data_IF_438554255301
#
_entry.id   IF_438554255301
#
_cell.length_a   1.000
_cell.length_b   1.000
_cell.length_c   1.000
_cell.angle_alpha   90.00
_cell.angle_beta   90.00
_cell.angle_gamma   90.00
#
_symmetry.space_group_name_H-M   'P 1'
#
loop_
_entity.id
_entity.type
_entity.pdbx_description
1 polymer ?
#
# COMPACT_ATOMS: atom_id res chain seq x y z
N UNK A 1 11.94 -12.56 -6.90
CA UNK A 1 11.54 -13.39 -5.91
C UNK A 1 10.08 -13.08 -5.92
N UNK A 2 9.15 -14.13 -6.62
CA UNK A 2 7.84 -14.12 -6.79
C UNK A 2 7.13 -15.00 -4.93
N UNK A 3 6.77 -14.46 -4.27
CA UNK A 3 6.19 -14.50 -3.12
C UNK A 3 5.03 -15.13 -3.01
N UNK A 4 4.42 -16.32 -2.72
CA UNK A 4 2.91 -16.97 -2.85
C UNK A 4 2.01 -15.95 -1.91
N UNK A 5 1.07 -15.80 -2.68
CA UNK A 5 -0.34 -15.31 -2.33
C UNK A 5 -1.08 -15.71 -1.03
N UNK A 6 -1.34 -14.87 0.36
CA UNK A 6 -2.22 -15.74 0.85
C UNK A 6 -3.21 -14.79 0.89
N UNK A 7 -4.51 -16.07 1.06
CA UNK A 7 -5.73 -15.57 1.67
C UNK A 7 -5.85 -15.16 2.88
N UNK A 8 -6.39 -13.84 2.94
CA UNK A 8 -7.16 -13.82 4.66
C UNK A 8 -8.52 -13.09 4.74
N UNK A 9 -9.27 -13.12 5.56
CA UNK A 9 -10.62 -12.91 5.85
C UNK A 9 -10.99 -11.81 6.90
N UNK A 10 -11.03 -10.50 6.37
CA UNK A 10 -11.67 -9.49 7.55
C UNK A 10 -12.51 -9.29 7.87
N UNK A 11 -13.50 -9.17 9.05
CA UNK A 11 -15.04 -8.49 9.05
C UNK A 11 -15.16 -7.67 9.40
N UNK A 12 -16.60 -6.87 9.01
CA UNK A 12 -16.92 -5.62 8.71
C UNK A 12 -18.69 -6.47 9.09
N UNK A 13 -19.07 -5.07 8.88
CA UNK A 13 -20.73 -4.80 9.10
C UNK A 13 -21.54 -3.55 8.37
N UNK A 14 -22.95 -4.22 7.63
CA UNK A 14 -23.68 -2.91 7.32
C UNK A 14 -24.21 -2.49 8.53
N UNK A 15 -24.38 -1.03 9.13
CA UNK A 15 -25.55 -0.74 10.33
C UNK A 15 -26.45 0.22 9.49
N UNK A 16 -27.73 0.13 10.33
CA UNK A 16 -28.41 1.49 10.04
C UNK A 16 -27.98 2.40 11.19
N UNK A 17 -27.39 4.02 10.36
CA UNK A 17 -27.02 4.99 11.49
C UNK A 17 -27.93 5.80 11.20
N UNK A 18 -28.61 6.68 12.51
CA UNK A 18 -29.25 7.84 12.33
C UNK A 18 -28.92 8.80 11.44
N UNK A 19 -28.88 9.74 10.44
CA UNK A 19 -28.57 10.91 9.94
C UNK A 19 -29.10 12.08 10.27
N UNK A 20 -30.70 11.82 10.14
CA UNK A 20 -31.95 12.65 10.09
C UNK A 20 -32.67 12.77 11.28
N UNK A 21 -33.17 13.66 11.69
CA UNK A 21 -34.59 13.27 12.57
C UNK A 21 -35.21 15.15 12.49
N UNK A 22 -36.76 14.78 12.19
CA UNK A 22 -37.40 16.16 12.58
C UNK A 22 -38.94 15.62 13.53
N UNK A 23 -39.49 16.70 14.20
CA UNK A 23 -40.49 16.03 14.82
C UNK A 23 -41.66 17.18 14.17
N UNK A 24 -42.72 17.13 13.56
CA UNK A 24 -44.12 17.45 13.41
C UNK A 24 -45.50 17.46 14.19
N UNK A 25 -44.68 16.56 15.21
CA UNK A 25 -45.98 16.56 16.14
C UNK A 25 -46.53 17.11 16.80
N UNK A 26 -46.25 18.52 16.96
CA UNK A 26 -46.52 19.69 17.61
C UNK A 26 -47.75 20.34 16.45
N UNK A 27 -47.18 20.51 15.29
CA UNK A 27 -48.06 21.13 14.13
C UNK A 27 -49.63 20.46 13.50
N UNK A 28 -50.03 21.31 13.33
CA UNK A 28 -51.43 21.30 12.50
C UNK A 28 -51.25 21.18 11.33
N UNK A 29 -50.06 21.92 10.30
CA UNK A 29 -49.30 21.57 8.97
C UNK A 29 -48.66 20.58 8.43
N UNK A 30 -48.48 20.45 7.33
CA UNK A 30 -47.62 19.52 6.93
C UNK A 30 -46.40 20.52 6.75
N UNK A 31 -44.92 19.31 6.81
CA UNK A 31 -43.63 20.41 7.05
C UNK A 31 -43.04 19.78 5.68
N UNK A 32 -42.89 20.56 5.10
CA UNK A 32 -41.15 20.46 3.61
C UNK A 32 -39.96 20.40 4.10
N UNK A 33 -39.20 19.35 4.29
CA UNK A 33 -38.06 19.45 4.77
C UNK A 33 -37.39 18.82 3.78
N UNK A 34 -36.16 19.44 3.55
CA UNK A 34 -34.34 18.63 2.75
C UNK A 34 -34.23 18.21 3.49
N UNK A 35 -33.41 17.27 3.32
CA UNK A 35 -32.04 16.17 3.79
C UNK A 35 -30.97 16.26 2.50
N UNK A 36 -29.67 16.78 2.80
CA UNK A 36 -28.99 16.43 1.94
C UNK A 36 -27.90 15.34 2.49
N UNK A 37 -27.72 14.08 2.35
CA UNK A 37 -27.16 12.61 3.10
C UNK A 37 -25.60 12.66 2.04
N UNK A 38 -24.69 12.49 2.49
CA UNK A 38 -23.33 12.78 1.91
C UNK A 38 -23.03 11.20 2.09
N UNK A 39 -22.46 10.77 0.58
CA UNK A 39 -21.97 9.68 0.22
C UNK A 39 -20.42 9.32 0.67
N UNK A 40 -20.05 9.35 1.33
CA UNK A 40 -18.36 9.35 1.99
C UNK A 40 -17.64 8.22 2.49
N UNK A 41 -16.64 7.75 1.79
CA UNK A 41 -15.80 6.49 2.03
C UNK A 41 -14.46 7.31 3.01
N UNK A 42 -13.89 6.71 4.01
CA UNK A 42 -12.68 6.70 4.98
C UNK A 42 -12.11 5.76 5.10
N UNK A 43 -11.10 5.69 4.46
CA UNK A 43 -9.56 5.18 4.90
C UNK A 43 -8.47 5.47 6.05
N UNK A 44 -8.33 4.45 7.16
CA UNK A 44 -7.25 4.74 7.84
C UNK A 44 -6.24 3.44 8.14
N UNK A 45 -5.39 4.15 7.88
CA UNK A 45 -4.46 3.26 7.24
C UNK A 45 -3.92 2.19 8.99
N UNK A 46 -3.66 2.70 10.24
CA UNK A 46 -3.19 2.07 11.34
C UNK A 46 -4.18 0.63 11.92
N UNK A 47 -5.81 1.47 11.82
CA UNK A 47 -6.34 0.12 12.35
C UNK A 47 -6.44 -1.04 11.20
N UNK A 48 -6.41 -0.34 10.17
CA UNK A 48 -6.32 -1.45 9.38
C UNK A 48 -5.19 -2.37 9.19
N UNK A 49 -3.62 -2.18 9.44
CA UNK A 49 -2.69 -2.63 9.20
C UNK A 49 -2.24 -3.31 10.58
N UNK A 50 -3.61 -3.00 11.92
CA UNK A 50 -3.59 -4.39 12.87
C UNK A 50 -4.47 -5.00 13.02
N UNK A 51 -5.48 -4.71 12.23
CA UNK A 51 -6.39 -5.77 12.06
C UNK A 51 -5.83 -7.18 10.86
N UNK A 52 -5.27 -6.31 9.98
CA UNK A 52 -4.30 -7.40 8.84
C UNK A 52 -3.62 -8.20 9.16
N UNK A 53 -2.25 -7.54 10.20
CA UNK A 53 -1.53 -8.55 11.06
C UNK A 53 -2.27 -8.96 12.29
N UNK A 54 -3.28 -9.22 12.57
CA UNK A 54 -4.21 -9.86 13.39
C UNK A 54 -4.63 -11.32 12.59
N UNK A 55 -5.40 -11.10 11.26
CA UNK A 55 -5.77 -11.65 10.15
C UNK A 55 -4.36 -13.19 10.23
N UNK A 56 -3.09 -12.32 9.34
CA UNK A 56 -1.89 -13.39 9.60
C UNK A 56 -1.71 -13.86 10.63
N UNK A 57 -1.88 -13.37 11.99
CA UNK A 57 -1.34 -14.52 12.84
C UNK A 57 -1.79 -15.65 12.69
N UNK A 58 -3.62 -15.26 12.98
CA UNK A 58 -4.54 -16.20 13.07
C UNK A 58 -4.10 -17.44 12.13
N UNK A 59 -4.01 -17.29 10.86
CA UNK A 59 -3.59 -17.92 9.43
C UNK A 59 -2.48 -18.82 9.98
N UNK A 60 -1.75 -18.20 10.40
CA UNK A 60 -0.17 -19.00 10.90
C UNK A 60 -0.34 -19.95 11.97
N UNK A 61 -1.42 -19.59 13.08
CA UNK A 61 -1.64 -20.70 13.67
C UNK A 61 -2.55 -21.43 13.68
N UNK A 62 -3.33 -21.61 12.64
CA UNK A 62 -4.05 -22.39 11.90
C UNK A 62 -3.54 -23.20 11.18
N UNK A 63 -2.49 -23.31 10.25
CA UNK A 63 -1.87 -23.57 9.68
C UNK A 63 -0.55 -23.12 9.33
N UNK A 64 0.33 -23.27 10.27
CA UNK A 64 1.94 -23.61 10.65
C UNK A 64 2.74 -23.54 8.92
N UNK A 65 2.36 -24.66 7.88
CA UNK A 65 2.94 -25.11 6.94
C UNK A 65 2.84 -23.54 5.80
N UNK A 66 1.71 -22.62 6.13
CA UNK A 66 1.56 -21.33 5.11
C UNK A 66 2.12 -20.49 5.51
N UNK A 67 3.11 -20.12 6.42
CA UNK A 67 3.45 -19.03 7.14
C UNK A 67 5.15 -20.13 7.69
N UNK A 68 5.27 -20.81 7.29
CA UNK A 68 6.47 -21.71 7.76
C UNK A 68 8.05 -21.26 7.69
N UNK A 69 7.83 -19.70 7.66
CA UNK A 69 9.53 -19.09 7.93
C UNK A 69 8.84 -17.96 8.74
N UNK A 70 7.86 -17.82 9.64
CA UNK A 70 7.67 -17.20 10.41
C UNK A 70 7.80 -17.66 12.21
N UNK A 71 9.21 -18.00 12.36
CA UNK A 71 9.74 -18.66 13.54
C UNK A 71 10.67 -17.76 14.29
N UNK A 72 11.19 -16.88 12.66
CA UNK A 72 11.70 -15.82 13.12
C UNK A 72 10.78 -14.83 13.78
N UNK A 73 10.84 -14.42 15.22
CA UNK A 73 10.33 -13.64 16.26
C UNK A 73 9.88 -12.11 15.50
N UNK A 74 10.91 -11.54 14.35
CA UNK A 74 11.09 -10.36 13.10
C UNK A 74 9.42 -10.42 12.64
N UNK A 75 8.89 -9.18 13.16
CA UNK A 75 7.68 -8.94 12.16
C UNK A 75 8.02 -8.69 11.06
N UNK A 76 7.01 -9.43 10.56
CA UNK A 76 6.68 -9.22 8.73
C UNK A 76 5.60 -8.01 7.77
N UNK A 77 6.19 -7.79 6.90
CA UNK A 77 5.45 -6.92 5.93
C UNK A 77 4.89 -7.01 4.61
N UNK A 78 3.66 -7.02 5.13
CA UNK A 78 2.72 -7.80 3.71
C UNK A 78 1.59 -6.46 3.22
N UNK A 79 1.87 -6.54 1.42
CA UNK A 79 1.24 -5.92 0.60
C UNK A 79 -0.02 -6.28 -0.19
N UNK A 80 -1.17 -5.63 0.39
CA UNK A 80 -2.54 -5.87 0.12
C UNK A 80 -2.54 -6.26 -1.55
N UNK A 81 -2.50 -7.18 -2.55
CA UNK A 81 -2.73 -7.29 -3.73
C UNK A 81 -3.99 -6.94 -4.31
N UNK A 82 -5.04 -7.83 -3.75
CA UNK A 82 -6.89 -7.34 -3.93
C UNK A 82 -7.39 -7.43 -2.66
N UNK A 83 -8.84 -6.93 -2.36
CA UNK A 83 -9.58 -6.81 -1.56
C UNK A 83 -11.03 -7.38 -2.33
N UNK A 84 -12.14 -8.06 -1.78
CA UNK A 84 -13.30 -8.44 -2.29
C UNK A 84 -14.19 -8.53 -1.09
N UNK A 85 -15.60 -7.52 -0.85
CA UNK A 85 -16.39 -7.90 0.50
C UNK A 85 -17.55 -8.49 -0.66
N UNK A 86 -18.01 -9.74 0.30
CA UNK A 86 -19.32 -10.67 0.07
C UNK A 86 -19.85 -10.71 0.97
N UNK A 87 -21.11 -10.70 1.55
CA UNK A 87 -22.61 -10.50 1.69
C UNK A 87 -23.02 -11.92 1.50
N UNK A 88 -23.42 -12.61 2.75
CA UNK A 88 -23.73 -14.16 2.68
C UNK A 88 -23.87 -14.79 1.27
N UNK A 89 -22.13 -14.48 1.11
CA UNK A 89 -21.64 -15.87 -0.24
C UNK A 89 -21.37 -14.69 -1.44
N UNK A 90 -22.15 -13.80 -1.73
CA UNK A 90 -22.85 -13.07 -2.62
C UNK A 90 -21.37 -11.65 -2.60
N UNK A 91 -21.10 -11.01 -4.04
CA UNK A 91 -19.99 -10.37 -4.33
C UNK A 91 -21.45 -8.73 -3.95
N UNK A 92 -20.83 -7.97 -2.27
CA UNK A 92 -21.41 -6.61 -3.01
C UNK A 92 -20.85 -5.59 -3.58
N UNK A 93 -21.33 -5.60 -4.98
CA UNK A 93 -21.01 -4.50 -5.55
C UNK A 93 -20.87 -3.14 -5.58
N UNK A 94 -21.43 -2.93 -4.63
CA UNK A 94 -21.22 -1.58 -4.17
C UNK A 94 -20.13 -0.81 -3.12
N UNK A 95 -19.78 -1.96 -2.78
CA UNK A 95 -18.27 -2.17 -2.02
C UNK A 95 -16.87 -2.15 -3.24
N UNK A 96 -17.35 -2.07 -4.40
CA UNK A 96 -16.28 -2.66 -4.87
C UNK A 96 -15.02 -1.44 -5.10
N UNK A 97 -15.70 -0.67 -5.21
CA UNK A 97 -15.21 0.75 -5.68
C UNK A 97 -14.24 1.15 -4.44
N UNK A 98 -15.00 0.91 -3.01
CA UNK A 98 -14.38 1.13 -2.07
C UNK A 98 -13.02 0.13 -1.97
N UNK A 99 -13.32 -0.82 -2.21
CA UNK A 99 -11.99 -2.18 -2.11
C UNK A 99 -10.85 -2.03 -3.01
N UNK A 100 -10.78 -1.33 -4.32
CA UNK A 100 -10.37 -0.76 -4.57
C UNK A 100 -9.34 0.52 -4.27
N UNK A 101 -10.33 1.28 -3.67
CA UNK A 101 -9.72 2.25 -3.10
C UNK A 101 -8.95 1.84 -1.89
N UNK A 102 -8.90 0.86 -0.96
CA UNK A 102 -8.39 -0.19 -0.08
C UNK A 102 -7.32 -0.55 -0.49
N UNK A 103 -7.22 -0.90 -1.68
CA UNK A 103 -5.53 -1.80 -2.34
C UNK A 103 -4.73 -0.29 -2.40
N UNK A 104 -5.76 0.71 -2.93
CA UNK A 104 -4.72 1.48 -3.27
C UNK A 104 -4.16 2.77 -2.37
N UNK A 105 -5.12 3.00 -1.43
CA UNK A 105 -4.54 3.47 0.24
C UNK A 105 -3.62 2.70 0.60
N UNK A 106 -3.66 1.38 1.02
CA UNK A 106 -2.68 0.14 1.38
C UNK A 106 -1.49 0.27 0.81
N UNK A 107 -1.42 0.19 -0.58
CA UNK A 107 -0.18 -0.05 -1.37
C UNK A 107 0.48 1.45 -0.97
N UNK A 108 0.20 2.52 -1.52
CA UNK A 108 0.64 4.25 -0.68
C UNK A 108 0.39 4.40 0.59
N UNK A 109 0.29 3.54 1.35
CA UNK A 109 0.45 4.03 2.55
C UNK A 109 0.06 5.08 2.96
N UNK A 110 -1.27 5.37 2.77
CA UNK A 110 -1.95 6.76 2.67
C UNK A 110 -3.47 6.88 3.57
N UNK A 111 -4.25 7.64 4.53
CA UNK A 111 -5.13 7.84 4.94
C UNK A 111 -5.81 8.80 4.05
N UNK A 112 -7.04 8.46 3.12
CA UNK A 112 -8.10 9.15 2.47
C UNK A 112 -9.00 8.77 3.13
N UNK A 113 -9.78 10.40 2.86
CA UNK A 113 -11.50 10.71 3.43
C UNK A 113 -11.36 11.24 2.35
N UNK A 114 -12.51 10.85 1.48
CA UNK A 114 -13.40 11.26 0.28
C UNK A 114 -15.25 11.41 0.44
N UNK A 115 -15.17 12.65 0.63
CA UNK A 115 -16.78 12.99 0.56
C UNK A 115 -16.97 13.28 -0.96
N UNK A 116 -17.82 12.48 -1.83
CA UNK A 116 -18.67 12.89 -3.02
C UNK A 116 -19.55 14.31 -2.45
N UNK A 117 -19.08 15.87 -2.48
CA UNK A 117 -19.38 16.76 -2.03
C UNK A 117 -21.05 17.10 -3.66
N UNK A 118 -22.05 16.33 -3.61
CA UNK A 118 -22.95 16.29 -4.40
C UNK A 118 -24.37 15.04 -3.77
N UNK A 119 -24.02 14.80 -2.27
CA UNK A 119 -24.98 13.75 -1.75
C UNK A 119 -26.34 13.77 -2.26
N UNK A 120 -27.46 12.76 -2.08
CA UNK A 120 -28.81 12.86 -2.55
C UNK A 120 -29.38 13.51 -2.07
N UNK A 121 -30.10 14.72 -2.68
CA UNK A 121 -30.64 15.88 -1.78
C UNK A 121 -32.06 15.06 -1.83
N UNK A 122 -32.48 14.83 -1.04
CA UNK A 122 -34.11 13.95 -0.80
C UNK A 122 -34.87 15.22 -0.23
N UNK A 123 -36.17 15.45 -0.92
CA UNK A 123 -37.67 16.23 -0.31
C UNK A 123 -38.55 15.35 0.38
N UNK A 124 -38.80 15.96 1.87
CA UNK A 124 -39.86 14.76 2.18
C UNK A 124 -41.04 16.03 2.69
N UNK A 125 -42.39 15.09 2.82
CA UNK A 125 -43.57 15.86 2.62
C UNK A 125 -43.49 15.36 4.36
N UNK A 126 -43.61 15.78 5.48
CA UNK A 126 -43.52 15.25 7.08
C UNK A 126 -45.26 15.58 6.91
N UNK A 127 -46.44 14.91 7.20
CA UNK A 127 -47.73 14.82 8.25
C UNK A 127 -47.66 15.59 9.20
N UNK A 128 -48.64 16.61 9.48
CA UNK A 128 -49.17 17.14 10.88
C UNK A 128 -49.06 15.69 11.67
N UNK A 129 -48.99 15.92 12.81
CA UNK A 129 -48.96 15.34 14.25
C UNK A 129 -47.85 14.13 13.96
N UNK A 130 -46.97 14.06 12.92
CA UNK A 130 -45.52 12.96 12.59
C UNK A 130 -44.75 13.26 13.17
N UNK A 131 -43.71 12.43 13.39
CA UNK A 131 -41.99 12.47 12.92
C UNK A 131 -41.51 11.70 11.87
N UNK A 132 -40.71 12.41 11.42
CA UNK A 132 -39.30 11.66 10.54
C UNK A 132 -38.20 11.20 11.52
N UNK A 133 -37.85 9.87 10.70
CA UNK A 133 -36.40 10.02 11.24
C UNK A 133 -35.76 9.01 9.96
N UNK A 134 -34.66 9.23 9.91
CA UNK A 134 -33.82 8.89 8.39
C UNK A 134 -32.29 8.08 9.13
N UNK A 135 -32.29 6.82 8.37
CA UNK A 135 -31.61 6.28 8.72
C UNK A 135 -30.60 5.92 7.44
N UNK A 136 -29.13 6.37 7.43
CA UNK A 136 -28.34 5.86 6.39
C UNK A 136 -27.37 4.50 6.51
N UNK A 137 -27.55 3.62 5.75
CA UNK A 137 -26.64 2.73 5.41
C UNK A 137 -24.93 2.65 5.61
N UNK A 138 -24.51 2.16 6.96
CA UNK A 138 -23.02 2.43 6.49
C UNK A 138 -22.09 1.40 7.18
N UNK A 139 -21.29 1.04 5.57
CA UNK A 139 -20.32 0.15 6.51
C UNK A 139 -19.27 0.15 7.16
N UNK A 140 -18.59 -0.73 7.68
CA UNK A 140 -17.61 -0.25 8.92
C UNK A 140 -16.53 -1.83 8.71
N UNK A 141 -15.48 -1.47 8.93
CA UNK A 141 -14.70 -2.39 9.23
C UNK A 141 -13.67 -2.10 9.72
N UNK A 142 -12.66 -2.51 9.82
CA UNK A 142 -11.33 -2.42 10.21
C UNK A 142 -10.69 -1.42 9.68
N UNK A 143 -10.39 0.16 9.56
CA UNK A 143 -9.87 0.93 9.34
C UNK A 143 -10.50 1.50 7.79
N UNK A 144 -11.72 1.17 7.50
CA UNK A 144 -13.28 1.44 6.54
C UNK A 144 -14.19 2.12 7.19
N UNK A 145 -14.62 2.89 6.55
CA UNK A 145 -16.06 3.70 6.92
C UNK A 145 -16.34 3.92 5.40
N UNK A 146 -17.46 3.37 5.15
CA UNK A 146 -18.34 3.36 3.95
C UNK A 146 -19.80 3.86 4.02
N UNK A 147 -20.16 5.34 3.75
CA UNK A 147 -21.65 5.51 3.80
C UNK A 147 -22.22 5.49 2.86
N UNK A 148 -23.15 4.93 2.66
CA UNK A 148 -23.91 4.43 0.95
C UNK A 148 -25.15 6.00 0.75
N UNK A 149 -25.58 5.75 -0.47
CA UNK A 149 -26.83 6.10 -0.76
C UNK A 149 -27.81 5.74 -0.11
N UNK A 150 -27.92 4.44 0.37
CA UNK A 150 -29.14 3.56 0.88
C UNK A 150 -29.93 4.61 2.16
N UNK A 151 -30.98 4.79 2.05
CA UNK A 151 -31.77 5.39 3.02
C UNK A 151 -33.38 4.94 3.44
N UNK A 152 -33.29 4.51 4.69
CA UNK A 152 -34.93 4.28 5.15
C UNK A 152 -35.53 4.93 6.32
N UNK A 153 -36.74 5.14 6.77
CA UNK A 153 -37.40 5.92 8.00
C UNK A 153 -37.16 4.84 9.03
N UNK A 154 -37.29 3.54 8.81
CA UNK A 154 -36.51 2.25 9.71
C UNK A 154 -35.21 1.89 9.76
N UNK A 155 -34.63 1.51 10.35
CA UNK A 155 -33.37 0.61 10.72
C UNK A 155 -33.53 -0.82 10.50
N UNK A 156 -33.00 -1.08 9.07
CA UNK A 156 -32.96 -2.60 8.89
C UNK A 156 -32.18 -3.30 9.92
N UNK A 157 -31.93 -4.61 9.64
CA UNK A 157 -31.08 -5.70 10.78
C UNK A 157 -29.24 -5.19 10.85
N UNK A 158 -28.67 -5.38 11.37
CA UNK A 158 -27.12 -5.70 10.76
C UNK A 158 -27.01 -6.60 10.19
N UNK A 159 -25.99 -6.57 9.19
CA UNK A 159 -25.68 -7.30 7.94
C UNK A 159 -24.02 -7.95 8.09
N UNK A 160 -23.77 -8.95 8.45
CA UNK A 160 -22.00 -8.81 8.25
C UNK A 160 -21.59 -9.56 7.22
N UNK A 161 -20.33 -8.43 6.92
CA UNK A 161 -20.34 -8.69 5.71
C UNK A 161 -18.36 -9.25 6.01
N UNK A 162 -17.93 -10.29 4.69
CA UNK A 162 -16.69 -10.99 4.83
C UNK A 162 -15.74 -10.62 3.77
N UNK A 163 -15.19 -9.61 4.15
CA UNK A 163 -13.78 -9.05 3.17
C UNK A 163 -12.80 -9.88 2.42
N UNK A 164 -12.99 -10.79 1.91
CA UNK A 164 -11.54 -11.54 1.80
C UNK A 164 -10.16 -10.53 0.66
N UNK A 165 -9.25 -10.48 1.40
CA UNK A 165 -7.99 -9.83 0.91
C UNK A 165 -7.29 -11.44 0.22
N UNK A 166 -6.67 -10.45 -0.77
CA UNK A 166 -4.93 -11.15 -1.25
C UNK A 166 -4.13 -10.33 -0.64
N UNK A 167 -2.97 -10.94 0.32
CA UNK A 167 -2.00 -10.17 0.78
C UNK A 167 -0.89 -11.19 0.11
N UNK A 168 0.31 -10.67 0.14
CA UNK A 168 2.16 -11.07 -0.12
C UNK A 168 2.17 -10.60 0.64
N UNK A 169 3.79 -11.13 1.42
CA UNK A 169 4.88 -10.76 1.92
C UNK A 169 5.81 -10.51 1.44
N UNK A 170 6.39 -8.72 1.92
CA UNK A 170 7.31 -8.10 1.19
C UNK A 170 8.68 -8.38 1.49
N UNK A 171 9.08 -8.79 0.47
CA UNK A 171 10.59 -9.05 0.33
C UNK A 171 11.45 -7.17 0.60
N UNK A 172 11.98 -7.33 1.80
CA UNK A 172 13.41 -5.87 1.17
C UNK A 172 14.23 -6.37 0.76
N UNK A 173 15.18 -5.49 0.04
CA UNK A 173 16.48 -5.48 0.17
C UNK A 173 17.46 -5.50 1.17
N UNK A 174 18.06 -6.18 1.69
CA UNK A 174 19.31 -6.00 2.51
C UNK A 174 20.49 -5.71 2.27
N UNK A 175 20.99 -6.20 1.05
CA UNK A 175 22.22 -5.92 0.50
C UNK A 175 22.40 -6.11 -0.43
N UNK A 176 23.53 -5.77 -1.68
CA UNK A 176 23.97 -5.74 -3.11
C UNK A 176 24.94 -7.00 -3.11
N UNK A 177 25.01 -8.21 -3.79
CA UNK A 177 25.90 -8.88 -4.54
C UNK A 177 26.49 -8.47 -5.99
N UNK A 178 28.34 -8.33 -5.91
CA UNK A 178 28.58 -7.93 -6.79
C UNK A 178 29.33 -8.85 -7.53
N UNK A 179 28.61 -9.02 -8.66
CA UNK A 179 28.79 -10.15 -9.56
C UNK A 179 29.79 -9.67 -10.81
N UNK A 180 31.30 -10.07 -10.84
CA UNK A 180 32.15 -10.02 -11.95
C UNK A 180 32.14 -10.87 -13.08
N UNK A 181 31.99 -10.96 -14.47
CA UNK A 181 31.76 -11.61 -15.53
C UNK A 181 32.86 -11.15 -16.63
N UNK A 182 33.39 -12.24 -18.09
CA UNK A 182 34.12 -11.85 -18.66
C UNK A 182 32.73 -11.92 -20.02
N UNK A 183 33.52 -10.71 -21.13
CA UNK A 183 32.76 -11.01 -22.45
C UNK A 183 31.58 -12.00 -23.09
N UNK A 184 32.06 -13.50 -22.24
CA UNK A 184 31.24 -14.44 -22.28
C UNK A 184 30.23 -14.79 -21.10
N UNK A 185 30.39 -14.37 -20.27
CA UNK A 185 29.65 -14.56 -19.14
C UNK A 185 28.07 -14.87 -19.34
N UNK A 186 27.09 -15.57 -18.55
CA UNK A 186 25.71 -15.60 -18.80
C UNK A 186 25.32 -14.41 -17.77
N UNK A 187 24.86 -13.62 -17.84
CA UNK A 187 24.01 -12.65 -17.25
C UNK A 187 23.67 -13.33 -15.73
N UNK A 188 23.67 -12.57 -14.79
CA UNK A 188 23.65 -13.17 -13.06
C UNK A 188 21.87 -12.91 -13.15
N UNK A 189 20.85 -14.05 -13.14
CA UNK A 189 19.77 -14.10 -12.37
C UNK A 189 19.40 -13.41 -11.50
N UNK A 190 18.51 -12.59 -11.57
CA UNK A 190 17.85 -11.32 -10.64
C UNK A 190 18.97 -10.37 -9.91
N UNK A 191 19.91 -9.94 -11.41
CA UNK A 191 20.72 -8.87 -11.29
C UNK A 191 19.37 -7.69 -11.48
N UNK A 192 19.88 -6.50 -11.07
CA UNK A 192 19.03 -4.94 -11.43
C UNK A 192 19.35 -5.01 -12.55
N UNK A 193 18.63 -4.39 -13.20
CA UNK A 193 18.11 -3.96 -14.61
C UNK A 193 18.27 -2.40 -15.12
N UNK A 194 18.44 -2.09 -16.15
CA UNK A 194 18.46 -0.81 -16.68
C UNK A 194 16.95 -0.32 -16.65
N UNK A 195 16.35 0.60 -16.19
CA UNK A 195 15.35 1.11 -15.85
C UNK A 195 14.22 1.44 -17.85
N UNK A 196 15.15 1.87 -18.51
CA UNK A 196 14.81 2.16 -19.89
C UNK A 196 15.27 0.66 -20.73
N UNK A 197 15.89 -0.50 -20.28
CA UNK A 197 15.96 -1.48 -20.73
C UNK A 197 17.11 -1.46 -21.40
N UNK A 198 18.15 -0.80 -20.91
CA UNK A 198 19.19 -0.62 -21.49
C UNK A 198 20.37 -1.59 -20.56
N UNK A 199 21.53 -1.61 -20.68
CA UNK A 199 22.23 -2.64 -20.38
C UNK A 199 23.06 -1.97 -18.72
N UNK A 200 22.39 -3.50 -18.17
CA UNK A 200 22.58 -3.37 -16.20
C UNK A 200 24.06 -3.79 -16.00
N UNK A 201 25.15 -3.84 -17.22
CA UNK A 201 26.35 -3.69 -16.53
C UNK A 201 27.18 -2.25 -16.12
N UNK A 202 27.37 -1.98 -15.19
CA UNK A 202 28.36 -0.72 -14.42
C UNK A 202 29.10 0.06 -15.44
N UNK A 203 30.28 -1.40 -15.80
CA UNK A 203 30.98 -0.91 -16.57
C UNK A 203 31.02 -0.65 -18.33
N UNK A 204 29.16 -0.59 -18.79
CA UNK A 204 29.07 -0.71 -19.96
C UNK A 204 30.10 0.24 -20.76
N UNK A 205 30.87 -0.07 -21.92
CA UNK A 205 31.61 0.95 -22.53
C UNK A 205 33.09 1.10 -22.29
N UNK A 206 33.42 0.56 -21.17
CA UNK A 206 34.74 0.70 -20.79
C UNK A 206 35.69 -0.82 -20.91
N UNK A 207 36.82 -0.98 -21.09
CA UNK A 207 37.87 -1.83 -21.27
C UNK A 207 37.66 -2.60 -19.96
N UNK A 208 36.88 -3.86 -20.13
CA UNK A 208 37.25 -4.98 -18.71
C UNK A 208 36.37 -6.04 -18.25
N UNK A 209 36.33 -6.33 -17.14
CA UNK A 209 35.58 -7.06 -16.88
C UNK A 209 33.81 -6.42 -16.54
N UNK A 210 32.88 -7.25 -16.84
CA UNK A 210 31.84 -6.82 -16.66
C UNK A 210 30.82 -6.56 -15.43
N UNK A 211 30.48 -5.87 -14.92
CA UNK A 211 29.92 -5.85 -13.13
C UNK A 211 28.04 -5.29 -13.36
N UNK A 212 27.92 -6.63 -12.25
CA UNK A 212 26.44 -6.62 -12.19
C UNK A 212 26.19 -6.60 -11.15
N UNK A 213 25.16 -6.12 -10.27
CA UNK A 213 24.61 -5.63 -8.80
C UNK A 213 23.46 -6.74 -9.08
N UNK A 214 23.85 -7.59 -7.76
CA UNK A 214 22.27 -9.22 -7.82
C UNK A 214 21.79 -8.22 -6.16
N UNK A 215 20.26 -8.21 -6.18
CA UNK A 215 20.11 -7.55 -4.64
C UNK A 215 19.98 -9.06 -3.64
N UNK A 216 20.21 -9.00 -2.45
CA UNK A 216 20.52 -9.55 -1.31
C UNK A 216 18.76 -9.52 -0.74
N UNK A 217 17.89 -10.40 -0.89
CA UNK A 217 16.93 -9.69 -0.01
C UNK A 217 16.67 -11.16 1.35
N UNK A 218 15.78 -9.92 2.14
CA UNK A 218 15.62 -10.67 3.76
C UNK A 218 13.83 -10.26 3.73
N UNK A 219 13.51 -10.80 4.63
CA UNK A 219 12.32 -10.53 5.17
C UNK A 219 12.01 -10.13 6.63
N UNK A 220 13.10 -9.87 7.38
CA UNK A 220 13.51 -8.56 8.05
C UNK A 220 13.55 -7.39 8.20
N UNK A 221 12.82 -6.75 8.28
CA UNK A 221 12.88 -5.31 8.29
C UNK A 221 14.00 -4.67 9.00
N UNK A 222 14.55 -5.55 9.96
CA UNK A 222 15.54 -4.81 10.82
C UNK A 222 17.02 -5.26 10.06
N UNK A 223 17.01 -5.87 8.99
CA UNK A 223 18.25 -6.34 8.37
C UNK A 223 18.00 -5.71 6.84
N UNK A 224 16.84 -5.00 7.07
CA UNK A 224 16.53 -4.51 5.11
C UNK A 224 17.09 -3.06 5.45
N UNK A 225 17.56 -2.53 4.20
CA UNK A 225 18.56 -1.66 4.00
C UNK A 225 17.08 -0.03 3.55
N UNK A 226 17.56 0.89 4.32
CA UNK A 226 17.08 2.01 4.38
C UNK A 226 17.39 2.89 2.97
N UNK A 227 18.35 2.78 2.50
CA UNK A 227 19.39 3.71 1.57
C UNK A 227 20.52 2.95 1.04
N UNK A 228 21.21 3.35 -0.04
CA UNK A 228 22.57 3.34 -0.29
C UNK A 228 23.81 4.79 -0.64
N UNK A 229 24.99 4.48 0.16
CA UNK A 229 25.67 5.24 -0.03
C UNK A 229 27.06 5.23 -0.88
N UNK A 230 27.22 5.93 -1.77
CA UNK A 230 28.74 5.54 -3.00
C UNK A 230 29.68 6.22 -1.42
N UNK A 231 30.70 5.76 -1.59
CA UNK A 231 31.70 6.19 -0.58
C UNK A 231 33.23 6.26 -1.69
N UNK A 232 33.61 6.68 -1.54
CA UNK A 232 35.28 6.69 -2.50
C UNK A 232 36.11 6.38 -1.37
N UNK A 233 37.21 5.43 -1.91
CA UNK A 233 38.09 4.78 -1.19
C UNK A 233 39.35 4.47 -1.67
N UNK A 234 39.49 6.20 -2.44
CA UNK A 234 40.96 6.26 -3.37
C UNK A 234 40.38 5.81 -4.96
N UNK A 235 41.21 4.59 -5.44
CA UNK A 235 40.99 4.02 -6.50
C UNK A 235 40.01 3.43 -7.15
N UNK A 236 38.90 3.23 -5.72
CA UNK A 236 38.02 2.32 -5.92
C UNK A 236 36.70 3.34 -5.31
N UNK A 237 35.83 3.06 -5.45
CA UNK A 237 34.46 3.51 -5.24
C UNK A 237 33.47 2.09 -4.41
N UNK A 238 33.13 2.15 -3.12
CA UNK A 238 32.39 0.97 -2.57
C UNK A 238 30.55 1.79 -2.38
N UNK A 239 29.83 0.93 -3.30
CA UNK A 239 27.73 0.68 -2.63
C UNK A 239 28.30 0.38 -1.25
N UNK A 240 26.88 0.99 -0.74
CA UNK A 240 27.39 0.04 0.93
C UNK A 240 25.52 0.37 1.37
N UNK A 241 24.82 -0.46 1.89
CA UNK A 241 23.78 -0.56 2.11
C UNK A 241 24.02 -0.09 3.53
N UNK A 242 23.22 1.09 3.73
CA UNK A 242 21.94 1.80 4.73
C UNK A 242 21.63 1.51 5.49
N UNK A 243 21.20 0.49 6.78
CA UNK A 243 20.42 0.81 7.92
C UNK A 243 19.74 1.22 8.91
N UNK A 244 19.49 1.87 8.56
CA UNK A 244 18.63 3.20 9.43
C UNK A 244 17.76 2.45 10.18
N UNK A 245 17.77 2.72 11.66
CA UNK A 245 16.61 1.91 12.55
C UNK A 245 15.94 3.13 12.62
N UNK A 246 16.34 4.33 12.30
CA UNK A 246 15.03 5.45 12.45
C UNK A 246 14.08 5.94 11.30
N UNK A 247 14.45 5.30 10.26
CA UNK A 247 13.88 5.13 9.19
C UNK A 247 12.60 4.07 9.25
N UNK A 248 11.08 4.89 8.87
CA UNK A 248 10.27 3.77 8.54
C UNK A 248 10.35 2.71 7.36
N UNK A 249 10.99 3.37 6.10
CA UNK A 249 11.09 2.71 5.03
C UNK A 249 11.84 2.28 4.75
N UNK A 250 11.79 0.73 4.12
CA UNK A 250 12.74 0.01 3.50
C UNK A 250 12.66 -0.61 2.02
N UNK A 251 14.03 -0.07 1.66
CA UNK A 251 13.85 -0.46 -0.12
C UNK A 251 13.51 -1.94 -0.13
N UNK A 252 12.74 -2.05 -1.15
CA UNK A 252 11.72 -3.42 -1.77
C UNK A 252 12.01 -3.62 -3.25
N UNK A 253 12.58 -2.86 -4.03
CA UNK A 253 12.97 -2.82 -5.35
C UNK A 253 14.43 -1.92 -5.89
N UNK A 254 14.84 -2.37 -6.94
CA UNK A 254 15.84 -1.89 -7.43
C UNK A 254 16.23 -1.61 -8.88
N UNK A 255 16.83 -0.14 -9.51
CA UNK A 255 16.43 -0.38 -10.98
C UNK A 255 18.25 0.60 -11.48
N UNK A 256 18.52 0.44 -12.20
CA UNK A 256 19.38 0.90 -12.52
C UNK A 256 19.37 2.65 -13.34
N UNK A 257 19.44 3.59 -13.92
CA UNK A 257 19.43 4.75 -14.65
C UNK A 257 20.18 5.44 -15.12
N UNK A 258 20.43 5.20 -16.35
CA UNK A 258 21.01 5.99 -17.07
C UNK A 258 20.86 7.08 -17.65
N UNK A 259 21.84 8.10 -17.81
CA UNK A 259 21.52 9.80 -18.19
C UNK A 259 22.15 10.57 -18.32
N UNK A 260 22.01 11.80 -18.80
CA UNK A 260 23.29 12.91 -19.14
C UNK A 260 22.62 13.57 -17.55
N UNK A 261 23.91 14.13 -17.15
CA UNK A 261 23.74 15.17 -15.93
C UNK A 261 22.31 16.44 -15.43
N UNK A 262 22.04 16.56 -16.72
CA UNK A 262 20.99 17.69 -17.11
C UNK A 262 19.46 16.87 -16.83
N UNK A 263 18.99 15.55 -16.77
CA UNK A 263 18.05 14.88 -16.94
C UNK A 263 17.76 14.88 -15.40
N UNK A 264 18.38 14.84 -15.01
CA UNK A 264 18.61 14.75 -12.51
C UNK A 264 17.25 15.18 -11.70
N UNK A 265 16.36 16.18 -13.02
CA UNK A 265 16.17 17.31 -12.28
C UNK A 265 14.40 17.45 -12.01
N UNK A 266 13.96 17.07 -13.34
CA UNK A 266 12.44 17.18 -13.88
C UNK A 266 11.59 15.83 -14.09
N UNK A 267 12.74 14.26 -14.19
CA UNK A 267 11.64 13.41 -14.48
C UNK A 267 11.00 12.50 -13.11
N UNK A 268 11.90 12.70 -12.00
CA UNK A 268 11.41 11.69 -10.98
C UNK A 268 9.90 12.19 -10.29
N UNK A 269 8.82 13.23 -10.77
CA UNK A 269 8.03 13.37 -10.02
C UNK A 269 7.07 12.81 -11.55
N UNK A 270 7.70 11.82 -12.31
CA UNK A 270 6.41 10.84 -13.18
C UNK A 270 7.15 9.38 -13.05
N UNK A 271 8.48 9.35 -12.36
CA UNK A 271 9.22 8.40 -11.73
C UNK A 271 8.81 7.94 -10.40
N UNK A 272 7.85 6.18 -10.64
CA UNK A 272 7.27 5.77 -9.13
C UNK A 272 9.01 5.21 -8.25
N UNK A 273 9.48 6.03 -8.32
CA UNK A 273 11.07 5.99 -7.82
C UNK A 273 11.25 6.81 -6.54
N UNK A 274 11.92 6.05 -5.14
CA UNK A 274 11.28 6.91 -4.02
C UNK A 274 12.78 7.80 -3.54
N UNK A 275 13.93 7.29 -3.97
CA UNK A 275 15.21 7.35 -3.68
C UNK A 275 16.25 7.30 -4.77
N UNK A 276 17.85 7.79 -4.58
CA UNK A 276 18.63 6.98 -5.43
C UNK A 276 19.97 7.63 -4.99
N UNK A 277 20.78 6.94 -5.13
CA UNK A 277 22.60 7.09 -5.01
C UNK A 277 22.93 8.68 -5.57
N UNK A 278 23.88 8.87 -5.54
CA UNK A 278 24.72 9.94 -6.29
C UNK A 278 25.02 9.28 -7.07
N UNK A 279 25.83 9.96 -8.14
CA UNK A 279 25.87 9.73 -9.31
C UNK A 279 27.23 8.75 -9.06
N UNK A 280 27.41 7.67 -9.57
CA UNK A 280 28.21 5.71 -9.32
C UNK A 280 29.27 6.52 -10.15
N UNK A 281 29.10 7.15 -11.40
CA UNK A 281 30.41 7.34 -12.59
C UNK A 281 30.63 8.67 -12.31
N UNK A 282 30.35 9.26 -11.23
CA UNK A 282 30.76 10.88 -11.03
C UNK A 282 32.21 11.04 -11.71
N UNK A 283 32.19 11.76 -12.33
CA UNK A 283 33.91 11.98 -12.47
C UNK A 283 34.95 11.49 -13.52
N UNK A 284 34.32 10.66 -13.64
CA UNK A 284 34.95 9.46 -14.80
C UNK A 284 34.44 9.35 -16.31
N UNK A 285 33.05 9.90 -16.25
CA UNK A 285 32.39 9.77 -17.70
C UNK A 285 31.33 11.03 -17.97
N UNK A 286 31.23 10.83 -19.11
CA UNK A 286 29.98 12.22 -19.43
C UNK A 286 28.54 11.38 -18.94
N UNK A 287 28.27 10.18 -18.70
CA UNK A 287 27.54 9.54 -18.72
C UNK A 287 27.37 9.15 -16.78
N UNK A 288 26.09 9.77 -16.67
CA UNK A 288 25.77 9.60 -15.12
C UNK A 288 25.19 8.29 -15.04
N UNK A 289 25.24 7.25 -13.52
CA UNK A 289 24.80 6.01 -13.47
C UNK A 289 24.32 6.38 -12.20
N UNK A 290 22.75 5.89 -11.91
CA UNK A 290 22.14 6.10 -10.71
C UNK A 290 21.84 4.89 -10.02
N UNK A 291 21.81 4.26 -8.65
CA UNK A 291 21.03 2.94 -8.25
C UNK A 291 19.76 3.46 -7.53
N UNK A 292 18.50 3.27 -7.88
CA UNK A 292 17.41 4.44 -7.96
C UNK A 292 16.29 3.24 -6.95
N UNK A 293 16.05 3.22 -6.13
CA UNK A 293 14.48 2.34 -5.48
C UNK A 293 13.67 2.80 -4.94
N UNK A 294 12.20 1.48 -4.85
CA UNK A 294 11.22 1.87 -4.08
C UNK A 294 11.31 1.44 -2.91
N UNK A 295 10.43 1.75 -1.82
CA UNK A 295 10.76 1.58 -0.05
C UNK A 295 8.87 0.99 -0.21
N UNK A 296 8.48 0.13 0.79
CA UNK A 296 7.75 0.29 2.00
C UNK A 296 7.93 0.48 2.95
N UNK A 297 6.72 0.80 3.74
CA UNK A 297 6.72 0.91 5.26
C UNK A 297 7.39 -0.42 5.83
N UNK A 298 8.46 -0.58 6.99
CA UNK A 298 8.59 -1.54 7.71
C UNK A 298 7.89 -2.00 9.05
N UNK A 299 7.39 -2.82 9.36
CA UNK A 299 6.03 -3.37 10.27
C UNK A 299 6.53 -2.49 11.60
N UNK A 300 5.72 -1.55 11.80
CA UNK A 300 6.29 -0.22 13.01
C UNK A 300 6.84 -1.38 14.62
N UNK A 301 8.22 -1.46 14.76
CA UNK A 301 8.27 -1.61 16.31
C UNK A 301 7.58 -0.18 17.39
N UNK A 302 6.77 -1.07 18.15
CA UNK A 302 6.11 -0.14 19.29
C UNK A 302 7.45 0.77 19.10
N UNK A 303 7.36 1.96 19.39
CA UNK A 303 7.94 2.95 19.92
C UNK A 303 7.72 2.83 21.30
N UNK A 304 8.99 2.13 21.97
CA UNK A 304 9.12 2.07 23.44
C UNK A 304 9.41 3.00 24.33
#
# INVERSE_FOLDING_TARGET
MQTPELALHLPGTFAWEPVFAHDNTASAAPATIRAELPRTTTFRLRPFDAALRAAVRAQADASPSVVAAADDAAPRAFAVVSAAATLRGAPVSELSATMQDLVACAHAHTERTEATLGGHKQTYVVPPRAALRLYQRTFRAAGVVYRSDAVAAAPGPDEAVDIALAVRQVAFVRDLEVVCGGAAAPLPPGRVVELAGGDGDLNVGADGRHVWLVPVYTFDAAEAASGFELADRGTHRVLRAVHDAAMPLRITELVLFRGAHRERASGTDTLEWEGMTNDINGGQSDECLYLMWKTHPAPNRPMY
#
